data_IF_360991064211
#
_entry.id   IF_360991064211
#
_cell.length_a   1.000
_cell.length_b   1.000
_cell.length_c   1.000
_cell.angle_alpha   90.00
_cell.angle_beta   90.00
_cell.angle_gamma   90.00
#
_symmetry.space_group_name_H-M   'P 1'
#
loop_
_entity.id
_entity.type
_entity.pdbx_description
1 polymer ?
#
# COMPACT_ATOMS: atom_id res chain seq x y z
N UNK A 1 3.39 -11.88 50.20
CA UNK A 1 2.80 -13.13 49.65
C UNK A 1 3.26 -12.64 48.34
N UNK A 2 3.60 -12.66 47.05
CA UNK A 2 3.42 -13.04 45.84
C UNK A 2 2.72 -13.96 45.35
N UNK A 3 1.52 -13.69 44.46
CA UNK A 3 1.33 -15.36 43.99
C UNK A 3 1.34 -15.04 42.90
N UNK A 4 2.03 -15.74 42.57
CA UNK A 4 2.74 -15.60 40.83
C UNK A 4 1.64 -16.55 39.85
N UNK A 5 0.42 -15.54 39.43
CA UNK A 5 -0.04 -16.11 38.64
C UNK A 5 0.56 -16.09 37.24
N UNK A 6 0.85 -17.63 36.92
CA UNK A 6 1.15 -17.94 35.28
C UNK A 6 0.17 -17.03 34.04
N UNK A 7 0.21 -15.85 33.65
CA UNK A 7 -0.40 -15.65 32.17
C UNK A 7 -0.64 -16.36 30.81
N UNK A 8 -1.27 -16.83 30.26
CA UNK A 8 -0.88 -17.47 28.93
C UNK A 8 -0.59 -16.15 27.79
N UNK A 9 0.03 -16.60 27.25
CA UNK A 9 1.24 -15.69 26.31
C UNK A 9 0.16 -14.96 25.25
N UNK A 10 -0.90 -13.98 25.36
CA UNK A 10 -1.90 -13.79 24.79
C UNK A 10 -2.70 -12.12 25.97
N UNK A 11 -1.89 -11.71 26.23
CA UNK A 11 -2.61 -10.49 26.89
C UNK A 11 -2.60 -9.45 25.88
N UNK A 12 -3.32 -9.42 24.83
CA UNK A 12 -3.85 -7.92 24.50
C UNK A 12 -4.45 -7.29 25.81
N UNK A 13 -3.08 -6.08 25.98
CA UNK A 13 -3.40 -5.27 26.87
C UNK A 13 -4.50 -4.29 26.52
N UNK A 14 -5.84 -4.74 26.78
CA UNK A 14 -6.91 -3.67 26.45
C UNK A 14 -7.01 -2.49 26.95
N UNK A 15 -6.05 -1.55 27.09
CA UNK A 15 -5.84 -0.58 28.09
C UNK A 15 -7.70 0.47 27.97
N UNK A 16 -8.23 0.79 29.19
CA UNK A 16 -9.69 1.40 28.98
C UNK A 16 -9.28 2.65 29.69
N UNK A 17 -9.98 3.58 29.08
CA UNK A 17 -10.51 5.23 29.15
C UNK A 17 -11.97 5.66 29.54
N UNK A 18 -11.94 6.18 30.80
CA UNK A 18 -13.30 6.63 30.82
C UNK A 18 -13.52 7.76 29.73
N UNK A 19 -14.67 8.14 29.14
CA UNK A 19 -14.96 9.36 28.15
C UNK A 19 -16.38 9.72 28.85
N UNK A 20 -16.83 10.83 28.61
CA UNK A 20 -18.33 11.35 28.68
C UNK A 20 -19.08 11.72 27.54
N UNK A 21 -20.20 11.12 27.45
CA UNK A 21 -21.11 10.74 26.49
C UNK A 21 -21.23 12.08 26.32
N UNK A 22 -21.14 12.84 25.05
CA UNK A 22 -22.02 13.94 24.46
C UNK A 22 -23.41 13.92 24.77
N UNK A 23 -24.22 12.72 24.48
CA UNK A 23 -25.57 12.82 24.26
C UNK A 23 -26.32 12.85 26.07
N UNK A 24 -25.97 12.05 26.66
CA UNK A 24 -26.35 11.96 28.29
C UNK A 24 -25.52 12.37 29.51
N UNK A 25 -24.46 12.97 29.47
CA UNK A 25 -23.81 13.23 29.93
C UNK A 25 -22.97 12.23 31.11
N UNK A 26 -23.16 10.87 30.88
CA UNK A 26 -22.91 9.76 31.46
C UNK A 26 -21.25 9.78 31.69
N UNK A 27 -20.69 9.04 32.30
CA UNK A 27 -19.50 8.60 31.72
C UNK A 27 -19.32 7.19 32.00
N UNK A 28 -18.70 6.79 30.84
CA UNK A 28 -18.64 4.98 30.83
C UNK A 28 -17.15 4.80 29.86
N UNK A 29 -16.77 3.16 30.06
CA UNK A 29 -15.40 2.85 29.40
C UNK A 29 -15.19 2.89 28.41
N UNK A 30 -14.46 2.90 27.58
CA UNK A 30 -14.31 2.50 25.77
C UNK A 30 -12.58 1.73 26.34
N UNK A 31 -12.98 1.13 25.06
CA UNK A 31 -11.65 0.47 24.51
C UNK A 31 -9.97 1.51 23.94
N UNK A 32 -8.97 1.53 24.40
CA UNK A 32 -7.92 2.49 23.26
C UNK A 32 -7.84 2.00 22.04
N UNK A 33 -8.15 0.50 21.85
CA UNK A 33 -7.90 0.46 20.12
C UNK A 33 -9.09 0.85 19.97
N UNK A 34 -10.06 0.96 20.00
CA UNK A 34 -10.96 1.94 18.96
C UNK A 34 -11.04 2.76 18.84
N UNK A 35 -11.38 3.13 17.61
CA UNK A 35 -11.13 4.74 17.01
C UNK A 35 -12.14 5.50 17.38
N UNK A 36 -12.12 6.73 17.96
CA UNK A 36 -13.74 7.33 18.61
C UNK A 36 -15.07 7.73 18.02
N UNK A 37 -14.98 7.27 16.36
CA UNK A 37 -16.42 7.10 16.21
C UNK A 37 -16.69 5.44 16.61
N UNK A 38 -15.97 4.61 16.84
CA UNK A 38 -16.69 3.37 16.86
C UNK A 38 -17.80 2.97 18.33
N UNK A 39 -16.93 4.50 18.92
CA UNK A 39 -17.58 4.13 20.59
C UNK A 39 -18.65 4.39 20.49
N UNK A 40 -19.94 3.02 21.30
CA UNK A 40 -21.30 3.72 21.23
C UNK A 40 -21.50 3.87 23.27
N UNK A 41 -21.94 4.68 23.93
CA UNK A 41 -22.80 4.40 25.24
C UNK A 41 -23.46 3.42 25.76
N UNK A 42 -22.90 2.70 26.47
CA UNK A 42 -23.78 2.10 27.05
C UNK A 42 -24.64 1.90 28.19
N UNK A 43 -25.02 3.54 28.46
CA UNK A 43 -26.52 3.95 29.02
C UNK A 43 -27.43 4.67 28.09
N UNK A 44 -26.98 5.03 26.89
CA UNK A 44 -28.10 5.69 25.34
C UNK A 44 -28.16 5.04 24.70
N UNK A 45 -27.02 4.28 24.22
CA UNK A 45 -26.56 3.74 22.98
C UNK A 45 -26.72 4.58 21.98
N UNK A 46 -26.14 5.71 22.46
CA UNK A 46 -25.79 7.37 21.18
C UNK A 46 -24.34 7.04 20.95
N UNK A 47 -24.55 7.22 19.75
CA UNK A 47 -22.20 7.29 18.97
C UNK A 47 -21.82 8.52 19.93
N UNK A 48 -20.68 8.30 20.04
CA UNK A 48 -19.65 9.17 20.69
C UNK A 48 -19.34 10.42 19.58
N UNK A 49 -19.38 10.11 17.97
CA UNK A 49 -19.06 10.96 17.64
C UNK A 49 -19.82 10.59 15.89
N UNK A 50 -20.19 11.69 15.56
CA UNK A 50 -20.26 11.30 14.17
C UNK A 50 -19.66 11.89 12.81
N UNK A 51 -19.40 11.12 11.84
CA UNK A 51 -18.55 11.48 10.93
C UNK A 51 -19.48 12.27 10.11
N UNK A 52 -18.93 13.53 9.35
CA UNK A 52 -19.45 14.37 8.42
C UNK A 52 -20.02 13.83 7.61
N UNK A 53 -20.73 14.53 6.25
CA UNK A 53 -20.67 13.77 5.19
C UNK A 53 -19.23 14.04 4.06
N UNK A 54 -18.72 15.21 4.75
CA UNK A 54 -17.43 15.19 3.56
C UNK A 54 -16.51 14.39 4.25
N UNK A 55 -16.06 13.85 5.62
CA UNK A 55 -15.17 12.95 6.04
C UNK A 55 -15.69 11.41 5.92
N UNK A 56 -16.86 11.12 5.62
CA UNK A 56 -17.46 9.85 4.88
C UNK A 56 -17.02 9.86 3.30
N UNK A 57 -17.59 11.31 2.72
CA UNK A 57 -16.85 11.52 1.05
C UNK A 57 -15.33 11.54 0.94
N UNK A 58 -14.92 11.41 2.02
CA UNK A 58 -13.15 11.30 2.16
C UNK A 58 -12.28 10.20 1.85
N UNK A 59 -13.13 9.30 3.14
CA UNK A 59 -12.74 8.01 3.35
C UNK A 59 -13.36 6.71 2.15
N UNK A 60 -14.56 7.17 1.68
CA UNK A 60 -14.94 6.65 0.27
C UNK A 60 -14.14 7.06 -1.22
N UNK A 61 -13.51 8.49 -1.34
CA UNK A 61 -12.45 8.44 -2.24
C UNK A 61 -11.22 8.16 -2.61
N UNK A 62 -10.92 7.48 -0.63
CA UNK A 62 -9.58 6.77 -0.61
C UNK A 62 -10.24 5.36 -1.04
N UNK A 63 -10.96 5.08 -0.56
CA UNK A 63 -11.13 3.34 -0.49
C UNK A 63 -11.44 3.04 -2.56
N UNK A 64 -11.33 3.92 -3.35
CA UNK A 64 -10.64 3.54 -4.47
C UNK A 64 -9.59 3.47 -4.75
N UNK A 65 -8.44 2.46 -4.93
CA UNK A 65 -6.90 2.54 -5.30
C UNK A 65 -6.86 3.03 -6.05
N UNK A 66 -6.70 3.94 -6.81
CA UNK A 66 -5.67 4.52 -8.01
C UNK A 66 -6.56 4.11 -9.49
N UNK A 67 -7.64 3.70 -9.45
CA UNK A 67 -8.29 2.53 -10.22
C UNK A 67 -7.90 3.07 -12.06
N UNK A 68 -7.23 3.22 -12.18
CA UNK A 68 -7.04 2.95 -14.07
C UNK A 68 -5.36 4.44 -14.00
N UNK A 69 -4.43 3.67 -13.95
CA UNK A 69 -3.24 3.87 -14.51
C UNK A 69 -3.60 4.71 -15.95
N UNK A 70 -3.05 6.10 -16.02
CA UNK A 70 -4.19 7.20 -17.21
C UNK A 70 -3.48 6.44 -18.77
N UNK A 71 -4.42 6.59 -19.36
CA UNK A 71 -4.37 5.83 -20.57
C UNK A 71 -2.56 5.81 -21.81
N UNK A 72 -2.06 7.16 -20.97
CA UNK A 72 -0.64 7.80 -21.35
C UNK A 72 0.23 6.63 -20.77
N UNK A 73 0.27 6.45 -19.80
CA UNK A 73 1.57 5.19 -19.09
C UNK A 73 1.24 4.20 -19.38
N UNK A 74 -0.01 3.51 -19.82
CA UNK A 74 0.01 2.07 -21.07
C UNK A 74 0.48 2.21 -22.42
N UNK A 75 0.71 3.54 -22.81
CA UNK A 75 1.07 3.71 -24.21
C UNK A 75 2.54 4.35 -23.78
N UNK A 76 3.11 5.08 -22.59
CA UNK A 76 4.45 4.70 -22.59
C UNK A 76 5.25 4.00 -22.38
N UNK A 77 4.43 2.46 -21.90
CA UNK A 77 4.91 1.50 -21.39
C UNK A 77 5.21 0.84 -22.51
N UNK A 78 4.29 0.93 -23.90
CA UNK A 78 4.22 -0.22 -24.63
C UNK A 78 5.52 0.47 -25.67
N UNK A 79 5.59 2.03 -26.10
CA UNK A 79 6.83 2.36 -26.48
C UNK A 79 8.18 2.51 -26.11
N UNK A 80 8.00 2.17 -24.44
CA UNK A 80 9.44 1.86 -23.76
C UNK A 80 10.11 0.63 -24.35
N UNK A 81 8.85 -0.98 -24.69
CA UNK A 81 9.41 -2.21 -24.01
C UNK A 81 9.29 -2.42 -26.09
N UNK A 82 9.14 -1.48 -27.22
CA UNK A 82 9.20 -1.53 -28.35
C UNK A 82 10.59 -0.91 -28.56
N UNK A 83 11.52 0.16 -27.96
CA UNK A 83 12.36 0.25 -28.62
C UNK A 83 13.51 -0.61 -27.61
N UNK A 84 13.39 -1.09 -26.51
CA UNK A 84 14.07 -2.22 -25.96
C UNK A 84 14.78 -3.30 -26.48
N UNK A 85 13.33 -3.98 -27.22
CA UNK A 85 12.96 -5.02 -28.01
C UNK A 85 14.28 -4.60 -29.29
N UNK A 86 13.79 -3.57 -29.87
CA UNK A 86 14.48 -2.90 -31.19
C UNK A 86 15.91 -2.70 -30.57
N UNK A 87 16.34 -2.40 -29.52
CA UNK A 87 17.96 -1.79 -29.83
C UNK A 87 18.65 -3.44 -28.79
N UNK A 88 17.62 -4.23 -28.89
CA UNK A 88 19.17 -5.53 -28.19
C UNK A 88 18.86 -5.94 -29.62
N UNK A 89 17.80 -6.44 -30.33
CA UNK A 89 18.30 -7.11 -31.82
C UNK A 89 19.21 -6.36 -32.51
N UNK A 90 18.97 -4.96 -32.22
CA UNK A 90 19.91 -4.45 -33.72
C UNK A 90 21.45 -4.04 -32.69
N UNK A 91 21.78 -4.70 -31.55
CA UNK A 91 22.65 -4.94 -30.77
C UNK A 91 23.39 -6.48 -31.42
N UNK A 92 22.39 -7.64 -30.79
CA UNK A 92 22.87 -8.33 -31.48
C UNK A 92 22.96 -8.89 -32.85
N UNK A 93 22.54 -7.90 -34.23
CA UNK A 93 23.18 -8.25 -35.52
C UNK A 93 24.48 -7.14 -35.69
N UNK A 94 24.41 -6.28 -35.09
CA UNK A 94 25.63 -5.55 -34.96
C UNK A 94 27.16 -6.46 -34.41
N UNK A 95 26.27 -7.28 -33.10
CA UNK A 95 27.96 -7.98 -32.67
C UNK A 95 28.45 -9.29 -33.31
N UNK A 96 27.08 -9.72 -34.38
CA UNK A 96 27.16 -10.81 -35.23
C UNK A 96 28.12 -10.18 -36.62
N UNK A 97 27.51 -8.80 -37.32
CA UNK A 97 28.65 -8.59 -38.24
C UNK A 97 30.09 -8.41 -38.11
N UNK A 98 30.06 -7.27 -37.14
CA UNK A 98 31.72 -7.21 -36.47
C UNK A 98 32.45 -8.83 -36.29
N UNK A 99 31.55 -9.78 -35.28
CA UNK A 99 32.34 -10.80 -35.47
C UNK A 99 32.90 -12.12 -36.90
N UNK A 100 31.75 -11.59 -37.94
CA UNK A 100 32.03 -12.06 -39.26
C UNK A 100 33.29 -10.98 -39.58
N UNK A 101 33.32 -10.12 -39.75
CA UNK A 101 34.28 -8.75 -40.43
C UNK A 101 35.59 -8.94 -39.78
N UNK A 102 35.53 -9.24 -38.31
CA UNK A 102 37.10 -9.73 -37.64
C UNK A 102 37.47 -10.96 -38.43
N UNK A 103 36.52 -12.16 -38.39
CA UNK A 103 37.03 -13.69 -38.76
C UNK A 103 37.79 -12.99 -40.11
N UNK A 104 36.87 -12.47 -41.00
CA UNK A 104 37.51 -12.14 -42.26
C UNK A 104 38.66 -11.46 -42.35
N UNK A 105 38.90 -10.47 -41.80
CA UNK A 105 40.22 -9.45 -41.56
C UNK A 105 41.18 -10.29 -41.38
N UNK A 106 41.28 -11.39 -40.18
CA UNK A 106 42.30 -12.17 -40.43
C UNK A 106 42.50 -13.21 -41.36
N UNK A 107 41.67 -13.70 -41.88
CA UNK A 107 41.79 -14.26 -42.34
C UNK A 107 42.65 -13.93 -44.43
N UNK A 108 42.36 -12.03 -44.29
CA UNK A 108 42.71 -11.50 -45.63
C UNK A 108 44.31 -11.05 -45.51
N UNK A 109 44.25 -10.72 -44.20
CA UNK A 109 45.52 -10.24 -43.66
C UNK A 109 46.04 -10.78 -42.82
N UNK A 110 46.98 -12.26 -43.15
CA UNK A 110 47.26 -12.85 -42.52
C UNK A 110 48.73 -12.15 -41.74
N UNK A 111 49.02 -12.37 -40.29
CA UNK A 111 50.39 -11.53 -40.02
C UNK A 111 51.43 -11.58 -40.54
#
# INVERSE_FOLDING_TARGET
>A
MEAAFLFPRTAIFVRMKQVKCPSCSSWYMVTIQSDAYGHICSHCNAPYAVKTEEQKAHEEGMKAPVSKPPLAWKRFGEMHWTLVILNNVGFVIQTILFMIGTIIGILVAPL
#
